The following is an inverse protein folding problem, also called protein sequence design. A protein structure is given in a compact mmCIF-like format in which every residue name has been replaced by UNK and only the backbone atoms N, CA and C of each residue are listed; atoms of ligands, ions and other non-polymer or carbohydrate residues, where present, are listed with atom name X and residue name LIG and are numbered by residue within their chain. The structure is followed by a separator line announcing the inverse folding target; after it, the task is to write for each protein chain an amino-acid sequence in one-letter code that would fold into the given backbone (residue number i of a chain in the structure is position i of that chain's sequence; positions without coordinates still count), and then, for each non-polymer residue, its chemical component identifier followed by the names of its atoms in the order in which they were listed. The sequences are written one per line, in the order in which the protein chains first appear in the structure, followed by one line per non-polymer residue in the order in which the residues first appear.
data_IF_973982079600
#
_entry.id   IF_973982079600
#
_cell.length_a   1.000
_cell.length_b   1.000
_cell.length_c   1.000
_cell.angle_alpha   90.00
_cell.angle_beta   90.00
_cell.angle_gamma   90.00
#
_symmetry.space_group_name_H-M   'P 1'
#
loop_
_entity.id
_entity.type
_entity.pdbx_description
1 polymer ?
#
# COMPACT_ATOMS: atom_id res chain seq x y z
N UNK A 1 22.81 -5.19 -5.51
CA UNK A 1 21.23 -5.54 -5.54
C UNK A 1 20.99 -4.54 -6.64
N UNK A 2 20.23 -5.22 -7.31
CA UNK A 2 19.67 -4.50 -9.02
C UNK A 2 18.61 -3.45 -8.40
N UNK A 3 18.90 -2.15 -8.52
CA UNK A 3 17.68 -1.31 -8.58
C UNK A 3 16.35 -1.62 -9.48
N UNK A 4 15.60 -2.27 -9.18
CA UNK A 4 14.20 -2.15 -9.87
C UNK A 4 13.68 -0.71 -10.65
N UNK A 5 13.83 -0.46 -11.67
CA UNK A 5 13.65 0.53 -12.75
C UNK A 5 12.36 1.05 -12.14
N UNK A 6 11.95 2.65 -12.34
CA UNK A 6 10.23 3.03 -12.20
C UNK A 6 9.26 2.19 -13.66
N UNK A 7 10.27 1.96 -14.93
CA UNK A 7 9.28 1.04 -15.89
C UNK A 7 9.58 -0.33 -15.32
N UNK A 8 9.73 -0.91 -14.62
CA UNK A 8 9.54 -2.45 -14.33
C UNK A 8 8.39 -2.36 -12.67
N UNK A 9 8.56 -1.31 -11.92
CA UNK A 9 7.65 -1.05 -10.68
C UNK A 9 5.98 -0.80 -11.87
N UNK A 10 6.09 0.16 -12.33
CA UNK A 10 4.90 0.53 -13.22
C UNK A 10 4.18 -0.97 -14.10
N UNK A 11 4.95 -1.43 -14.53
CA UNK A 11 4.68 -2.84 -15.36
C UNK A 11 3.98 -3.49 -14.27
N UNK A 12 4.69 -3.82 -13.03
CA UNK A 12 4.12 -4.73 -11.90
C UNK A 12 3.06 -4.14 -11.47
N UNK A 13 2.58 -3.42 -11.26
CA UNK A 13 1.98 -2.65 -11.18
C UNK A 13 0.30 -2.80 -11.91
N UNK A 14 0.56 -2.20 -13.40
CA UNK A 14 -0.30 -3.13 -14.14
C UNK A 14 -0.58 -4.56 -14.49
N UNK A 15 0.12 -5.35 -14.33
CA UNK A 15 -0.25 -6.67 -13.83
C UNK A 15 -0.77 -7.04 -13.01
N UNK A 16 -1.08 -6.26 -11.88
CA UNK A 16 -1.95 -6.60 -10.83
C UNK A 16 -3.08 -5.50 -10.70
N UNK A 17 -3.00 -5.11 -11.87
CA UNK A 17 -4.81 -4.44 -12.24
C UNK A 17 -4.82 -2.74 -11.68
N UNK A 18 -3.70 -2.11 -11.18
CA UNK A 18 -3.27 -1.16 -10.52
C UNK A 18 -2.30 -0.15 -11.25
N UNK A 19 -2.48 0.42 -12.82
CA UNK A 19 -1.56 1.01 -13.28
C UNK A 19 -1.63 2.69 -13.14
N UNK A 20 -1.60 2.34 -11.51
CA UNK A 20 -1.49 4.37 -11.06
C UNK A 20 -0.43 4.67 -11.27
N UNK A 21 0.69 4.04 -11.79
CA UNK A 21 2.19 4.87 -12.54
C UNK A 21 1.83 5.19 -13.71
N UNK A 22 0.79 4.61 -14.38
CA UNK A 22 0.72 4.91 -16.47
C UNK A 22 0.25 6.72 -16.31
N UNK A 23 -0.51 7.07 -15.33
CA UNK A 23 -0.26 8.64 -15.04
C UNK A 23 0.33 9.04 -14.80
N UNK A 24 2.01 8.88 -15.00
CA UNK A 24 2.92 9.42 -14.85
C UNK A 24 3.88 8.88 -16.10
N UNK A 25 4.19 8.13 -17.08
CA UNK A 25 5.07 7.42 -18.13
C UNK A 25 4.02 6.58 -18.82
N UNK A 26 3.85 6.51 -20.18
CA UNK A 26 3.59 5.06 -21.63
C UNK A 26 4.94 3.92 -21.32
N UNK A 27 5.15 3.32 -20.39
CA UNK A 27 6.11 2.47 -20.45
C UNK A 27 5.61 0.86 -20.71
N UNK A 28 6.58 0.44 -21.64
CA UNK A 28 6.47 -1.18 -22.55
C UNK A 28 6.26 -1.96 -21.17
N UNK A 29 5.09 -3.06 -21.52
CA UNK A 29 5.10 -4.10 -20.38
C UNK A 29 5.88 -5.04 -20.63
N UNK A 30 6.48 -5.18 -19.33
CA UNK A 30 7.40 -6.78 -18.85
C UNK A 30 7.36 -7.86 -19.72
N UNK A 31 8.27 -8.62 -19.97
CA UNK A 31 8.50 -9.76 -20.91
C UNK A 31 7.62 -10.87 -19.90
N UNK A 32 7.79 -10.94 -18.18
CA UNK A 32 7.01 -11.39 -17.97
C UNK A 32 5.82 -10.99 -16.44
N UNK A 33 5.15 -11.11 -15.92
CA UNK A 33 4.50 -10.54 -14.97
C UNK A 33 5.69 -10.83 -13.50
N UNK A 34 5.06 -9.59 -13.12
CA UNK A 34 6.32 -9.88 -11.65
C UNK A 34 5.23 -10.67 -10.39
N UNK A 35 5.60 -11.70 -9.97
CA UNK A 35 5.07 -12.37 -8.81
C UNK A 35 4.18 -10.98 -7.15
N UNK A 36 3.92 -11.11 -6.65
CA UNK A 36 3.34 -10.32 -5.34
C UNK A 36 4.39 -9.93 -4.64
N UNK A 37 5.32 -10.88 -3.99
CA UNK A 37 6.39 -10.97 -3.44
C UNK A 37 7.62 -9.93 -4.60
N UNK A 38 7.90 -10.15 -5.49
CA UNK A 38 8.63 -9.68 -6.56
C UNK A 38 8.49 -8.01 -6.00
N UNK A 39 7.07 -7.90 -6.90
CA UNK A 39 6.09 -6.78 -6.46
C UNK A 39 6.10 -6.27 -5.64
N UNK A 40 6.30 -6.42 -4.39
CA UNK A 40 6.15 -5.68 -3.00
C UNK A 40 7.57 -5.17 -2.59
N UNK A 41 8.13 -6.30 -3.41
CA UNK A 41 10.51 -6.24 -2.98
C UNK A 41 10.31 -4.85 -3.41
N UNK A 42 10.04 -4.50 -4.47
CA UNK A 42 10.72 -3.64 -6.03
C UNK A 42 9.45 -2.52 -5.39
N UNK A 43 8.37 -2.17 -4.65
CA UNK A 43 8.30 -1.28 -4.11
C UNK A 43 8.15 -0.60 -2.74
N UNK A 44 8.88 -1.49 -1.75
CA UNK A 44 9.72 -1.31 -0.67
C UNK A 44 11.26 -0.97 -0.73
N UNK A 45 11.62 -0.97 -1.96
CA UNK A 45 13.17 -1.42 -2.27
C UNK A 45 13.21 0.43 -3.21
N UNK A 46 12.07 0.69 -3.49
CA UNK A 46 12.15 1.66 -4.32
C UNK A 46 12.59 3.21 -3.80
N UNK A 47 13.37 3.92 -4.20
CA UNK A 47 14.30 5.03 -3.94
C UNK A 47 13.07 6.41 -3.82
N UNK A 48 12.16 6.22 -4.59
CA UNK A 48 10.79 7.10 -5.14
C UNK A 48 10.01 6.93 -4.11
N UNK A 49 9.87 7.81 -3.32
CA UNK A 49 9.16 7.78 -2.11
C UNK A 49 7.60 7.67 -2.65
N UNK A 50 6.96 7.72 -3.39
CA UNK A 50 5.68 8.13 -4.07
C UNK A 50 5.50 6.42 -4.60
N UNK A 51 6.53 5.77 -4.91
CA UNK A 51 6.84 4.79 -5.51
C UNK A 51 6.07 3.23 -4.08
N UNK A 52 6.69 3.47 -3.00
CA UNK A 52 6.94 3.13 -1.42
C UNK A 52 5.59 3.46 -1.41
N UNK A 53 4.78 4.70 -1.44
CA UNK A 53 3.09 4.23 -1.24
C UNK A 53 2.27 3.70 -1.60
N UNK A 54 2.69 3.49 -3.31
CA UNK A 54 1.25 2.73 -3.81
C UNK A 54 1.28 1.21 -3.24
N UNK A 55 2.34 0.73 -2.63
CA UNK A 55 2.00 -0.59 -1.45
C UNK A 55 0.79 -0.46 -0.56
N UNK A 56 0.70 0.76 0.04
CA UNK A 56 -0.99 0.90 0.45
C UNK A 56 -2.11 0.48 -0.77
N UNK A 57 -2.12 1.26 -1.89
CA UNK A 57 -2.79 0.78 -2.87
C UNK A 57 -3.14 -0.36 -3.55
N UNK A 58 -1.42 -1.03 -3.17
CA UNK A 58 -2.12 -3.01 -3.65
C UNK A 58 -2.40 -3.67 -2.39
N UNK A 59 -2.19 -2.91 -1.39
CA UNK A 59 -3.02 -4.00 -0.31
C UNK A 59 -4.37 -3.58 -0.29
N UNK A 60 -4.75 -2.33 -0.38
CA UNK A 60 -5.95 -2.36 -0.44
C UNK A 60 -6.81 -3.13 -1.69
N UNK A 61 -6.36 -3.17 -2.81
CA UNK A 61 -6.96 -4.02 -4.12
C UNK A 61 -6.57 -5.63 -3.56
N UNK A 62 -5.76 -5.86 -3.08
CA UNK A 62 -5.47 -7.28 -3.12
C UNK A 62 -4.73 -7.62 -2.19
N UNK A 63 -5.69 -7.82 -1.05
CA UNK A 63 -5.30 -8.25 0.58
C UNK A 63 -4.65 -9.64 0.67
N UNK A 64 -4.88 -10.69 -0.29
CA UNK A 64 -4.76 -11.69 -0.17
C UNK A 64 -2.54 -11.57 -0.21
N UNK A 65 -2.75 -10.54 -0.75
CA UNK A 65 -1.03 -10.03 -0.64
C UNK A 65 -0.22 -10.13 0.91
N UNK A 66 -1.51 -10.30 1.83
CA UNK A 66 -0.58 -9.92 3.01
C UNK A 66 -0.12 -11.39 3.10
N UNK A 67 -0.34 -12.77 3.21
CA UNK A 67 0.25 -13.50 3.13
C UNK A 67 1.88 -13.68 2.74
N UNK A 68 2.09 -13.13 1.81
CA UNK A 68 3.72 -13.06 1.57
C UNK A 68 4.80 -12.25 2.42
N UNK A 69 4.00 -11.11 2.96
CA UNK A 69 4.26 -9.93 3.28
C UNK A 69 5.29 -10.07 4.84
N UNK A 70 5.52 -11.06 5.89
CA UNK A 70 6.02 -11.22 7.00
C UNK A 70 7.56 -12.14 6.57
N UNK A 71 7.01 -13.29 5.83
CA UNK A 71 8.55 -13.80 5.32
C UNK A 71 9.14 -12.91 3.82
N UNK A 72 8.43 -11.99 3.58
CA UNK A 72 9.38 -11.01 2.72
C UNK A 72 10.24 -10.08 4.17
N UNK A 73 9.55 -9.54 5.25
CA UNK A 73 9.92 -8.39 5.60
C UNK A 73 11.30 -9.42 6.57
N UNK A 74 11.38 -10.55 7.08
CA UNK A 74 12.13 -11.22 7.59
C UNK A 74 13.64 -11.15 6.58
N UNK A 75 13.57 -10.91 5.08
CA UNK A 75 14.37 -11.39 4.46
C UNK A 75 14.72 -9.86 3.94
N UNK A 76 14.27 -8.59 4.18
CA UNK A 76 14.34 -7.38 3.90
C UNK A 76 15.94 -6.83 4.97
N UNK A 77 16.21 -5.64 4.17
CA UNK A 77 17.45 -4.54 5.08
C UNK A 77 16.78 -4.16 6.15
N UNK A 78 16.59 -3.75 7.13
CA UNK A 78 15.86 -3.43 8.75
C UNK A 78 15.37 -2.14 8.02
N UNK A 79 15.83 -1.07 7.41
CA UNK A 79 15.25 -0.10 6.73
C UNK A 79 13.80 0.06 5.47
N UNK A 80 14.00 -0.94 4.89
CA UNK A 80 13.31 -1.77 3.66
C UNK A 80 12.09 -2.35 4.43
N UNK A 81 12.24 -3.42 5.59
CA UNK A 81 10.98 -3.87 6.73
C UNK A 81 10.72 -2.79 7.33
N UNK A 82 11.39 -2.53 8.23
CA UNK A 82 10.13 -1.40 8.65
C UNK A 82 9.38 -0.31 7.73
N UNK A 83 9.98 0.07 6.60
CA UNK A 83 8.91 0.61 5.83
C UNK A 83 7.84 -0.15 4.92
N UNK A 84 8.05 -1.24 4.95
CA UNK A 84 7.44 -2.45 4.45
C UNK A 84 5.87 -2.59 5.57
N UNK A 85 6.36 -2.54 6.89
CA UNK A 85 5.53 -2.84 7.92
C UNK A 85 4.39 -1.37 8.03
N UNK A 86 4.94 -0.80 8.14
CA UNK A 86 5.18 0.75 8.15
C UNK A 86 3.43 0.87 7.17
N UNK A 87 4.28 0.96 5.83
CA UNK A 87 2.81 1.12 4.86
C UNK A 87 1.76 0.22 4.70
N UNK A 88 2.47 -1.30 4.96
CA UNK A 88 1.37 -2.44 5.15
C UNK A 88 0.44 -2.29 6.74
N UNK A 89 0.95 -1.74 7.58
CA UNK A 89 -0.48 -0.83 9.11
C UNK A 89 -1.09 0.43 8.31
N UNK A 90 -0.52 0.87 7.28
CA UNK A 90 -1.21 2.18 7.06
C UNK A 90 -2.36 1.12 6.11
N UNK A 91 -1.80 0.60 5.41
CA UNK A 91 -3.27 0.00 4.55
C UNK A 91 -4.02 -1.21 5.14
N UNK A 92 -3.95 -1.74 6.39
CA UNK A 92 -4.86 -2.10 7.13
C UNK A 92 -5.86 -0.88 7.85
N UNK A 93 -5.23 0.04 8.65
CA UNK A 93 -6.12 0.91 9.26
C UNK A 93 -7.05 1.74 8.05
N UNK A 94 -6.18 1.59 7.01
CA UNK A 94 -7.09 2.26 5.79
C UNK A 94 -8.19 1.86 5.10
N UNK A 95 -8.57 0.75 4.98
CA UNK A 95 -9.07 -0.33 5.00
C UNK A 95 -10.31 -0.03 5.98
N UNK A 96 -10.13 -0.53 7.01
CA UNK A 96 -11.32 0.01 8.11
C UNK A 96 -11.73 1.02 8.00
N UNK A 97 -10.86 2.15 7.58
CA UNK A 97 -11.09 4.01 8.17
C UNK A 97 -12.46 4.11 6.28
N UNK A 98 -11.70 2.96 5.18
CA UNK A 98 -12.73 3.79 4.15
C UNK A 98 -13.24 2.51 3.54
N UNK A 99 -13.56 1.19 4.62
CA UNK A 99 -14.52 0.11 3.99
C UNK A 99 -15.70 0.12 2.96
N UNK A 100 -16.78 1.28 3.56
CA UNK A 100 -17.87 1.35 2.80
C UNK A 100 -17.32 1.77 1.55
N UNK A 101 -16.21 2.81 1.02
CA UNK A 101 -16.27 3.56 0.17
C UNK A 101 -15.10 2.21 -1.19
N UNK A 102 -14.52 1.58 -0.09
CA UNK A 102 -13.60 0.12 -0.76
C UNK A 102 -14.73 -0.17 -1.60
N UNK A 103 -15.53 -1.43 -0.83
CA UNK A 103 -16.80 -2.11 -0.76
C UNK A 103 -17.24 -1.50 -1.61
N UNK A 104 -17.71 -0.18 -2.65
CA UNK A 104 -18.98 -0.05 -3.22
C UNK A 104 -17.74 -0.07 -4.90
N UNK A 105 -16.63 0.03 -4.99
CA UNK A 105 -16.16 -0.02 -5.91
C UNK A 105 -15.07 -1.35 -6.05
N UNK A 106 -14.94 -2.18 -5.30
CA UNK A 106 -14.03 -3.41 -4.85
C UNK A 106 -15.15 -4.86 -4.67
N UNK A 107 -16.02 -4.91 -4.57
CA UNK A 107 -16.93 -5.64 -3.52
C UNK A 107 -16.60 -5.40 -2.43
N UNK A 108 -17.51 -7.20 -2.03
CA UNK A 108 -16.81 -7.60 -0.67
C UNK A 108 -15.28 -8.02 -0.62
N UNK A 109 -13.93 -7.65 -0.06
CA UNK A 109 -13.05 -8.09 0.41
C UNK A 109 -12.61 -8.72 1.39
N UNK A 110 -11.64 -9.56 1.39
CA UNK A 110 -11.34 -10.33 2.73
C UNK A 110 -10.46 -8.64 3.51
N UNK A 111 -10.66 -9.09 4.90
CA UNK A 111 -10.29 -8.35 5.81
C UNK A 111 -8.68 -7.91 5.92
N UNK A 112 -7.51 -7.04 5.67
CA UNK A 112 -6.03 -7.67 6.11
C UNK A 112 -5.78 -7.70 7.32
N UNK A 113 -5.29 -8.69 7.20
CA UNK A 113 -4.71 -9.05 9.08
C UNK A 113 -4.13 -7.68 9.46
N UNK A 114 -4.17 -7.45 10.63
CA UNK A 114 -3.33 -7.11 11.79
C UNK A 114 -2.14 -7.68 12.06
N UNK A 115 -0.36 -7.07 11.90
CA UNK A 115 0.53 -8.07 12.07
C UNK A 115 1.08 -7.16 13.09
N UNK A 116 1.22 -6.00 13.10
CA UNK A 116 2.22 -5.06 13.52
C UNK A 116 1.66 -3.94 13.85
N UNK A 117 0.57 -3.28 13.95
CA UNK A 117 0.37 -1.99 14.94
C UNK A 117 0.14 -1.99 15.94
N UNK A 118 -0.07 -3.22 16.83
CA UNK A 118 0.36 -3.51 18.57
C UNK A 118 1.23 -3.84 18.97
N UNK A 119 2.11 -4.57 18.08
CA UNK A 119 3.16 -5.39 18.32
C UNK A 119 4.31 -4.59 18.93
N UNK A 120 4.79 -3.49 17.28
CA UNK A 120 5.34 -2.61 16.84
C UNK A 120 5.23 -1.30 17.46
N UNK A 121 3.94 -0.92 16.97
CA UNK A 121 3.57 0.38 17.42
C UNK A 121 2.26 0.61 18.49
N UNK A 122 2.36 -0.25 19.45
CA UNK A 122 1.24 -0.13 20.64
C UNK A 122 0.07 0.65 20.05
N UNK A 123 -0.58 0.47 18.78
CA UNK A 123 -1.45 1.38 18.37
C UNK A 123 -2.43 0.33 18.49
N UNK A 124 -3.75 1.83 18.96
CA UNK A 124 -5.51 0.58 19.06
C UNK A 124 -5.95 0.06 17.84
N UNK A 125 -6.55 -0.89 18.53
CA UNK A 125 -6.84 -1.71 17.51
C UNK A 125 -7.38 -1.14 16.27
N UNK A 126 -7.62 -1.71 15.08
CA UNK A 126 -8.42 -1.31 13.59
C UNK A 126 -9.67 -1.34 13.74
N UNK A 127 -10.06 -1.71 14.42
CA UNK A 127 -11.59 -1.30 14.67
C UNK A 127 -12.31 -0.30 15.55
N UNK A 128 -11.24 0.03 16.55
CA UNK A 128 -11.52 0.79 16.91
C UNK A 128 -11.33 2.55 16.06
N UNK A 129 -12.78 3.30 16.34
CA UNK A 129 -12.81 4.75 15.50
C UNK A 129 -12.35 4.23 13.97
N UNK A 130 -13.04 3.08 13.74
CA UNK A 130 -12.97 2.38 12.08
C UNK A 130 -11.58 2.60 11.45
N UNK A 131 -10.39 2.46 12.38
CA UNK A 131 -8.90 2.61 12.39
C UNK A 131 -8.22 4.59 11.95
N UNK A 132 -9.11 5.22 12.63
CA UNK A 132 -8.91 6.90 12.48
C UNK A 132 -8.07 7.12 13.50
N UNK A 133 -8.09 6.61 14.62
CA UNK A 133 -7.40 7.12 15.70
C UNK A 133 -5.99 6.01 15.91
N UNK A 134 -5.66 5.06 15.19
CA UNK A 134 -4.28 4.31 15.13
C UNK A 134 -3.93 4.91 14.37
N UNK A 135 -4.13 4.86 12.40
CA UNK A 135 -3.82 5.78 11.37
C UNK A 135 -3.21 7.22 11.99
N UNK A 136 -4.27 7.74 12.75
CA UNK A 136 -3.12 9.43 13.22
C UNK A 136 -2.18 9.28 14.27
N UNK A 137 -1.83 8.09 15.13
CA UNK A 137 -0.50 8.03 15.92
C UNK A 137 0.16 7.54 15.24
N UNK A 138 -0.30 6.75 14.21
CA UNK A 138 1.13 6.03 13.53
C UNK A 138 1.76 7.21 12.60
N UNK A 139 0.58 8.22 11.97
CA UNK A 139 1.44 9.12 11.20
C UNK A 139 2.18 9.83 11.81
N UNK A 140 1.54 10.59 13.35
CA UNK A 140 2.64 11.03 14.45
C UNK A 140 4.03 10.33 14.51
N UNK A 141 3.79 9.28 14.79
CA UNK A 141 5.15 8.74 15.53
C UNK A 141 5.74 8.64 14.36
N UNK A 142 5.74 8.21 12.71
CA UNK A 142 6.63 7.80 12.01
C UNK A 142 6.98 9.05 10.98
N UNK A 143 6.48 10.13 11.53
CA UNK A 143 6.54 11.70 10.96
C UNK A 143 7.66 12.19 12.31
N UNK A 144 7.23 11.74 13.09
CA UNK A 144 8.28 12.48 14.24
C UNK A 144 9.91 11.71 13.98
N UNK A 145 9.87 10.63 13.19
CA UNK A 145 11.42 9.74 12.61
C UNK A 145 11.85 10.43 11.41
N UNK A 146 10.69 10.23 9.80
CA UNK A 146 11.48 10.86 8.90
C UNK A 146 11.21 12.37 8.62
N UNK A 147 10.44 13.05 9.41
CA UNK A 147 9.90 14.55 9.30
C UNK A 147 8.55 14.50 7.95
N UNK A 148 8.88 13.63 7.59
CA UNK A 148 7.63 13.66 6.50
C UNK A 148 6.01 13.63 7.32
N UNK A 149 5.48 14.18 6.43
CA UNK A 149 3.69 14.56 7.06
C UNK A 149 2.66 13.37 6.05
N UNK A 150 3.04 12.02 7.07
CA UNK A 150 2.49 11.15 6.83
C UNK A 150 0.71 10.91 6.35
N UNK A 151 0.21 11.60 7.30
CA UNK A 151 -1.18 11.85 7.43
C UNK A 151 -1.46 12.56 5.62
N UNK A 152 -0.87 13.53 5.47
CA UNK A 152 -1.00 13.87 3.68
C UNK A 152 -0.76 12.88 2.53
N UNK A 153 0.34 12.14 3.19
CA UNK A 153 0.40 10.39 2.07
C UNK A 153 -0.22 9.80 1.88
N UNK A 154 -1.12 9.16 3.19
CA UNK A 154 -2.11 8.31 3.10
C UNK A 154 -3.36 9.33 2.75
N UNK A 155 -3.48 10.22 2.87
CA UNK A 155 -5.13 11.10 1.56
C UNK A 155 -4.42 10.95 0.23
N UNK A 156 -3.29 11.46 -0.15
CA UNK A 156 -3.03 11.03 -1.24
C UNK A 156 -2.80 9.70 -1.83
N UNK A 157 -2.34 9.13 -1.28
CA UNK A 157 -2.74 7.15 -1.50
C UNK A 157 -4.41 6.67 -1.44
N UNK A 158 -5.39 7.43 -0.80
CA UNK A 158 -6.77 7.29 -0.81
C UNK A 158 -7.02 7.59 -2.42
N UNK A 159 -6.63 9.10 -2.49
CA UNK A 159 -7.22 9.55 -3.82
C UNK A 159 -6.73 9.28 -5.09
N UNK A 160 -5.20 9.01 -4.80
CA UNK A 160 -5.21 8.12 -6.27
C UNK A 160 -5.71 6.86 -6.30
N UNK A 161 -6.06 5.79 -5.61
CA UNK A 161 -7.22 4.82 -5.90
C UNK A 161 -8.17 5.11 -6.06
N UNK A 162 -8.87 6.15 -5.01
CA UNK A 162 -10.26 6.00 -5.82
C UNK A 162 -10.38 6.42 -6.76
N UNK A 163 -9.95 7.41 -7.11
CA UNK A 163 -9.28 8.22 -8.88
C UNK A 163 -8.96 7.07 -9.66
N UNK A 164 -8.50 6.45 -9.34
CA UNK A 164 -8.26 5.11 -10.86
C UNK A 164 -9.22 4.33 -10.49
N UNK A 165 -10.08 3.83 -9.19
CA UNK A 165 -11.72 2.98 -8.90
C UNK A 165 -12.68 3.77 -9.67
N UNK A 166 -12.90 5.07 -10.00
CA UNK A 166 -13.70 5.58 -10.54
C UNK A 166 -13.68 5.56 -12.23
N UNK A 167 -12.17 6.03 -12.76
CA UNK A 167 -11.96 5.87 -13.90
C UNK A 167 -12.01 4.29 -14.41
N UNK A 168 -11.87 3.28 -13.81
CA UNK A 168 -11.91 1.95 -14.19
C UNK A 168 -13.63 1.15 -14.01
N UNK A 169 -13.78 1.91 -12.84
CA UNK A 169 -15.58 1.66 -12.73
C UNK A 169 -16.29 2.75 -12.74
N UNK A 170 -16.52 3.36 -13.91
CA UNK A 170 -17.53 4.68 -13.96
C UNK A 170 -18.91 3.71 -13.68
N UNK A 171 -18.85 3.74 -12.34
CA UNK A 171 -20.42 3.49 -11.81
C UNK A 171 -21.05 1.85 -12.14
N UNK A 172 -21.37 1.67 -11.21
CA UNK A 172 -22.08 0.33 -10.81
C UNK A 172 -22.90 1.44 -10.63
N UNK A 173 -24.00 2.59 -10.89
CA UNK A 173 -25.49 2.68 -10.57
C UNK A 173 -26.26 3.18 -12.05
#
# INVERSE_FOLDING_TARGET
MSAYTIDQIAAALAAHDLPLLRTLQAARPPTAPFSPRETIQALTCSSEARSAELLIALFLRHPDYAEVEPELADTLPWEDAYRLRHLYTAAVYLQHLWHSQLTRHLGSQPTLPELYGQSEWSLPAPTVHYGEAGLRELAARVQGESGVNWASSYENARTLLLNHLAMVFPHAN
#
